data_IF_643356177463
#
_entry.id   IF_643356177463
#
_cell.length_a   1.000
_cell.length_b   1.000
_cell.length_c   1.000
_cell.angle_alpha   90.00
_cell.angle_beta   90.00
_cell.angle_gamma   90.00
#
_symmetry.space_group_name_H-M   'P 1'
#
loop_
_entity.id
_entity.type
_entity.pdbx_description
1 polymer ?
#
# COMPACT_ATOMS: atom_id res chain seq x y z
N UNK A 1 -31.09 -33.62 -61.95
CA UNK A 1 -31.53 -33.21 -61.00
C UNK A 1 -32.46 -34.03 -60.40
N UNK A 2 -32.33 -35.15 -59.56
CA UNK A 2 -33.19 -36.54 -58.85
C UNK A 2 -34.28 -35.82 -58.01
N UNK A 3 -35.76 -35.99 -58.14
CA UNK A 3 -36.59 -35.25 -57.56
C UNK A 3 -36.87 -36.21 -56.25
N UNK A 4 -36.38 -35.79 -55.03
CA UNK A 4 -36.55 -36.59 -53.79
C UNK A 4 -38.29 -36.59 -53.37
N UNK A 5 -38.45 -37.67 -53.13
CA UNK A 5 -39.72 -38.11 -53.00
C UNK A 5 -40.57 -38.42 -51.42
N UNK A 6 -41.21 -37.95 -50.92
CA UNK A 6 -41.42 -38.59 -49.12
C UNK A 6 -41.93 -40.47 -49.28
N UNK A 7 -41.52 -40.71 -47.83
CA UNK A 7 -42.09 -41.95 -48.16
C UNK A 7 -43.51 -41.69 -46.96
N UNK A 8 -44.29 -42.58 -47.78
CA UNK A 8 -45.72 -42.20 -47.28
C UNK A 8 -46.17 -43.14 -45.63
N UNK A 9 -45.09 -43.76 -45.71
CA UNK A 9 -44.83 -45.00 -44.32
C UNK A 9 -44.24 -44.10 -42.92
N UNK A 10 -43.76 -42.86 -43.02
CA UNK A 10 -42.98 -42.34 -41.83
C UNK A 10 -44.03 -41.93 -40.90
N UNK A 11 -43.50 -42.41 -39.56
CA UNK A 11 -44.25 -42.58 -38.46
C UNK A 11 -44.17 -40.55 -37.87
N UNK A 12 -45.29 -40.07 -37.31
CA UNK A 12 -45.14 -38.79 -37.24
C UNK A 12 -43.92 -38.64 -36.21
N UNK A 13 -42.93 -37.52 -36.29
CA UNK A 13 -41.76 -36.96 -35.66
C UNK A 13 -42.72 -36.36 -34.18
N UNK A 14 -42.57 -37.07 -32.68
CA UNK A 14 -42.64 -36.54 -31.84
C UNK A 14 -41.48 -36.27 -31.07
N UNK A 15 -41.02 -34.99 -30.69
CA UNK A 15 -40.16 -34.52 -29.35
C UNK A 15 -39.79 -35.05 -28.48
N UNK A 16 -38.99 -35.93 -28.30
CA UNK A 16 -38.64 -36.26 -27.06
C UNK A 16 -38.43 -35.17 -25.96
N UNK A 17 -39.33 -34.66 -24.96
CA UNK A 17 -39.15 -33.96 -24.12
C UNK A 17 -38.35 -35.05 -22.88
N UNK A 18 -36.79 -34.71 -22.90
CA UNK A 18 -35.79 -35.15 -21.01
C UNK A 18 -37.00 -34.87 -19.92
N UNK A 19 -37.82 -35.30 -19.35
CA UNK A 19 -38.36 -35.40 -18.03
C UNK A 19 -37.59 -36.12 -17.06
N UNK A 20 -36.46 -36.13 -16.39
CA UNK A 20 -36.14 -37.55 -15.52
C UNK A 20 -37.50 -37.12 -14.25
N UNK A 21 -38.38 -38.16 -14.79
CA UNK A 21 -39.02 -39.12 -14.18
C UNK A 21 -38.22 -40.35 -13.65
N UNK A 22 -37.63 -40.22 -11.79
CA UNK A 22 -37.48 -41.11 -11.23
C UNK A 22 -38.36 -41.80 -10.39
N UNK A 23 -38.56 -43.16 -10.53
CA UNK A 23 -39.10 -43.76 -10.37
C UNK A 23 -38.29 -44.47 -9.02
N UNK A 24 -39.55 -44.23 -8.34
CA UNK A 24 -39.10 -44.46 -6.52
C UNK A 24 -40.10 -45.21 -6.03
N UNK A 25 -39.34 -46.71 -5.58
CA UNK A 25 -40.41 -47.78 -5.38
C UNK A 25 -41.07 -47.23 -4.06
N UNK A 26 -42.17 -47.46 -3.00
CA UNK A 26 -42.52 -47.31 -2.59
C UNK A 26 -42.52 -47.93 -0.85
N UNK A 27 -42.03 -48.03 -0.44
CA UNK A 27 -41.42 -48.76 0.93
C UNK A 27 -40.41 -47.87 2.07
N UNK A 28 -40.91 -47.76 3.45
CA UNK A 28 -39.46 -46.96 4.44
C UNK A 28 -38.84 -45.93 4.07
N UNK A 29 -39.47 -45.01 4.91
CA UNK A 29 -38.80 -43.84 5.32
C UNK A 29 -39.67 -43.06 5.79
N UNK A 30 -39.81 -42.64 7.78
CA UNK A 30 -40.59 -41.75 8.05
C UNK A 30 -40.31 -40.25 7.93
N UNK A 31 -40.99 -39.48 8.58
CA UNK A 31 -40.92 -37.93 9.00
C UNK A 31 -39.70 -37.24 9.06
N UNK A 32 -38.78 -38.24 10.01
CA UNK A 32 -38.35 -37.50 10.78
C UNK A 32 -36.92 -36.80 10.17
N UNK A 33 -36.38 -37.58 8.86
CA UNK A 33 -35.04 -37.19 8.27
C UNK A 33 -34.98 -35.94 7.88
N UNK A 34 -35.71 -35.61 7.03
CA UNK A 34 -35.74 -34.39 5.69
C UNK A 34 -35.67 -33.04 6.49
N UNK A 35 -36.38 -32.69 7.66
CA UNK A 35 -36.39 -32.17 8.37
C UNK A 35 -34.72 -31.32 9.05
N UNK A 36 -34.41 -32.53 9.67
CA UNK A 36 -33.31 -32.53 10.53
C UNK A 36 -32.00 -31.74 9.61
N UNK A 37 -32.10 -32.17 8.11
CA UNK A 37 -31.04 -31.16 7.36
C UNK A 37 -31.32 -29.99 7.06
N UNK A 38 -32.47 -29.70 6.93
CA UNK A 38 -32.91 -28.20 7.13
C UNK A 38 -32.40 -27.25 7.95
N UNK A 39 -32.97 -27.80 9.16
CA UNK A 39 -32.52 -27.51 10.63
C UNK A 39 -30.97 -27.17 11.02
N UNK A 40 -30.18 -28.25 10.25
CA UNK A 40 -28.86 -28.41 10.55
C UNK A 40 -27.94 -27.30 10.01
N UNK A 41 -28.66 -27.28 8.16
CA UNK A 41 -28.29 -25.99 7.36
C UNK A 41 -28.47 -24.62 8.15
N UNK A 42 -29.30 -24.30 8.90
CA UNK A 42 -29.44 -22.71 9.13
C UNK A 42 -29.26 -22.66 10.12
N UNK A 43 -28.43 -24.22 11.35
CA UNK A 43 -27.55 -23.96 12.03
C UNK A 43 -26.34 -23.89 11.97
N UNK A 44 -25.53 -24.04 10.56
CA UNK A 44 -24.62 -24.07 10.21
C UNK A 44 -24.35 -22.89 9.37
N UNK A 45 -25.84 -21.98 9.31
CA UNK A 45 -25.44 -20.61 8.27
C UNK A 45 -25.52 -19.86 9.72
N UNK A 46 -26.25 -19.71 10.38
CA UNK A 46 -25.84 -19.29 11.88
C UNK A 46 -24.51 -18.79 12.75
N UNK A 47 -24.00 -20.24 12.43
CA UNK A 47 -22.61 -20.58 13.06
C UNK A 47 -21.76 -19.94 12.03
N UNK A 48 -22.09 -19.87 11.10
CA UNK A 48 -20.83 -18.87 10.32
C UNK A 48 -21.07 -17.58 10.58
N UNK A 49 -22.25 -16.89 10.70
CA UNK A 49 -21.97 -15.52 10.80
C UNK A 49 -21.70 -15.32 12.03
N UNK A 50 -22.34 -16.02 13.17
CA UNK A 50 -21.58 -15.80 14.55
C UNK A 50 -19.89 -16.09 14.50
N UNK A 51 -19.51 -16.43 13.43
CA UNK A 51 -18.05 -16.35 13.44
C UNK A 51 -17.38 -15.26 12.80
N UNK A 52 -18.37 -15.02 11.75
CA UNK A 52 -18.16 -13.73 10.96
C UNK A 52 -18.23 -12.77 11.77
N UNK A 53 -19.14 -12.09 12.94
CA UNK A 53 -19.37 -11.52 14.10
C UNK A 53 -18.21 -11.13 15.23
N UNK A 54 -17.90 -12.49 15.40
CA UNK A 54 -16.53 -12.75 16.21
C UNK A 54 -15.72 -12.52 16.13
N UNK A 55 -15.38 -12.36 14.16
CA UNK A 55 -14.32 -12.08 13.99
C UNK A 55 -13.93 -10.61 14.02
N UNK A 56 -15.37 -10.14 13.70
CA UNK A 56 -15.20 -8.30 13.32
C UNK A 56 -15.48 -7.79 14.89
N UNK A 57 -15.45 -8.21 15.78
CA UNK A 57 -15.63 -7.91 17.12
C UNK A 57 -14.37 -8.01 17.52
N UNK A 58 -13.49 -9.53 17.35
CA UNK A 58 -12.16 -9.45 17.32
C UNK A 58 -11.29 -7.90 17.05
N UNK A 59 -11.73 -7.66 15.55
CA UNK A 59 -10.97 -6.80 14.98
C UNK A 59 -11.22 -5.35 15.25
N UNK A 60 -12.32 -4.96 16.04
CA UNK A 60 -12.63 -4.04 16.42
C UNK A 60 -11.90 -3.88 18.09
N UNK A 61 -11.92 -4.21 18.86
CA UNK A 61 -11.04 -5.13 20.33
C UNK A 61 -9.42 -4.15 19.71
N UNK A 62 -9.13 -5.50 19.24
CA UNK A 62 -7.79 -4.90 18.35
C UNK A 62 -7.32 -3.24 18.13
N UNK A 63 -8.42 -3.31 17.22
CA UNK A 63 -8.21 -1.52 16.78
C UNK A 63 -8.43 -0.46 17.63
N UNK A 64 -9.30 -1.04 18.89
CA UNK A 64 -9.75 0.00 20.03
C UNK A 64 -8.80 -0.14 21.13
N UNK A 65 -8.13 -1.47 21.43
CA UNK A 65 -6.80 -1.70 22.20
C UNK A 65 -5.80 -1.01 21.82
N UNK A 66 -5.24 -1.38 20.78
CA UNK A 66 -4.10 -0.44 19.95
C UNK A 66 -4.20 1.23 20.07
N UNK A 67 -5.44 1.65 19.64
CA UNK A 67 -6.23 3.08 20.15
C UNK A 67 -5.81 3.46 21.24
N UNK A 68 -6.20 2.78 22.55
CA UNK A 68 -5.83 2.90 23.98
C UNK A 68 -4.71 3.09 24.48
N UNK A 69 -3.51 1.90 23.84
CA UNK A 69 -1.97 2.10 24.76
C UNK A 69 -1.59 3.25 23.69
N UNK A 70 -1.66 3.77 22.52
CA UNK A 70 -1.41 5.31 22.11
C UNK A 70 -1.39 6.07 22.69
N UNK A 71 -3.06 6.12 23.53
CA UNK A 71 -3.50 7.39 24.19
C UNK A 71 -2.42 7.32 25.79
N UNK A 72 -2.13 5.78 26.23
CA UNK A 72 -1.46 5.56 27.66
C UNK A 72 -0.34 6.29 27.55
N UNK A 73 0.50 5.61 26.46
CA UNK A 73 1.96 6.50 26.09
C UNK A 73 2.38 8.15 25.96
N UNK A 74 0.90 8.90 25.56
CA UNK A 74 0.86 10.08 25.24
C UNK A 74 0.47 10.92 26.68
N UNK A 75 -0.10 9.84 27.20
CA UNK A 75 -0.68 10.52 29.13
C UNK A 75 0.53 10.54 30.16
N UNK A 76 1.43 9.56 29.89
CA UNK A 76 2.49 9.49 30.76
C UNK A 76 4.11 9.85 30.55
N UNK A 77 4.09 10.92 29.27
CA UNK A 77 5.16 11.80 29.03
C UNK A 77 4.78 13.02 29.34
N UNK A 78 3.90 13.74 30.42
CA UNK A 78 3.20 15.41 30.58
C UNK A 78 3.75 15.26 32.09
N UNK A 79 4.15 14.81 32.92
CA UNK A 79 4.55 15.34 34.29
C UNK A 79 5.64 15.79 34.39
N UNK A 80 5.79 17.54 34.67
CA UNK A 80 7.00 18.30 35.22
C UNK A 80 7.27 19.24 35.41
N UNK A 81 6.15 20.29 35.26
CA UNK A 81 6.83 21.89 36.19
C UNK A 81 5.18 23.02 36.59
N UNK A 82 4.83 22.62 37.84
CA UNK A 82 4.42 23.63 38.35
C UNK A 82 5.12 25.10 38.87
N UNK A 83 4.89 26.34 38.09
CA UNK A 83 4.37 27.07 39.28
C UNK A 83 3.95 28.19 38.12
N UNK A 84 2.93 28.90 38.31
CA UNK A 84 2.26 30.18 39.05
C UNK A 84 0.60 30.32 38.50
N UNK A 85 -0.52 30.45 38.96
CA UNK A 85 -2.10 30.82 38.78
C UNK A 85 -2.41 31.72 38.01
N UNK A 86 -3.71 31.84 37.68
CA UNK A 86 -4.62 32.57 38.05
C UNK A 86 -6.12 32.20 36.86
N UNK A 87 -7.15 32.10 37.85
CA UNK A 87 -8.61 32.15 37.70
C UNK A 87 -9.09 31.53 35.83
N UNK A 88 -9.76 30.38 35.98
CA UNK A 88 -11.31 30.54 35.25
C UNK A 88 -11.81 31.30 34.62
N UNK A 89 -11.92 30.50 32.95
CA UNK A 89 -12.53 30.24 32.12
C UNK A 89 -12.75 28.75 31.29
N UNK A 90 -13.77 28.10 31.78
CA UNK A 90 -14.35 26.88 30.65
C UNK A 90 -14.43 27.27 29.31
N UNK A 91 -13.99 26.29 28.22
CA UNK A 91 -13.31 26.14 26.53
C UNK A 91 -14.75 26.61 26.32
N UNK A 92 -14.29 27.93 25.52
CA UNK A 92 -14.99 28.12 24.21
C UNK A 92 -14.59 27.23 23.17
N UNK A 93 -15.80 26.26 22.45
CA UNK A 93 -15.67 25.90 21.07
C UNK A 93 -15.30 27.13 19.91
N UNK A 94 -13.95 27.55 19.97
CA UNK A 94 -13.24 28.19 18.87
C UNK A 94 -12.04 27.55 18.20
N UNK A 95 -12.41 26.29 17.25
CA UNK A 95 -11.22 26.09 16.79
C UNK A 95 -11.91 25.23 15.61
N UNK A 96 -12.05 25.88 14.42
CA UNK A 96 -12.50 25.44 13.13
C UNK A 96 -12.39 26.75 11.82
N UNK A 97 -11.51 27.87 12.20
CA UNK A 97 -11.47 28.66 10.99
C UNK A 97 -10.08 29.24 11.27
N UNK A 98 -8.81 28.57 10.79
CA UNK A 98 -7.77 28.56 10.57
C UNK A 98 -7.48 27.99 9.91
N UNK A 99 -6.59 29.45 8.68
CA UNK A 99 -5.65 29.04 7.87
C UNK A 99 -6.17 28.37 6.72
N UNK A 100 -7.01 29.20 5.50
CA UNK A 100 -7.35 28.40 4.24
C UNK A 100 -6.20 28.70 3.36
N UNK A 101 -5.18 29.62 3.86
CA UNK A 101 -4.01 30.25 3.22
C UNK A 101 -2.29 29.66 3.19
N UNK A 102 -2.48 29.34 4.45
CA UNK A 102 -1.36 28.65 3.93
C UNK A 102 -1.32 26.99 3.41
N UNK A 103 0.30 26.98 2.67
CA UNK A 103 -0.05 25.49 1.25
C UNK A 103 0.25 24.71 2.31
N UNK A 104 -1.17 23.60 1.89
CA UNK A 104 -0.89 22.13 2.81
C UNK A 104 0.14 21.20 2.58
N UNK A 105 1.64 21.30 3.50
CA UNK A 105 2.60 20.69 3.54
C UNK A 105 2.37 19.02 4.31
N UNK A 106 2.71 18.21 3.30
CA UNK A 106 3.05 16.51 3.34
C UNK A 106 4.13 16.44 4.15
N UNK A 107 3.95 16.03 5.52
CA UNK A 107 5.09 15.03 6.02
C UNK A 107 5.36 14.25 5.60
N UNK A 108 6.81 13.86 5.13
CA UNK A 108 7.18 12.24 3.90
C UNK A 108 8.50 12.20 5.63
N UNK A 109 8.19 10.89 5.85
CA UNK A 109 9.52 9.84 7.18
C UNK A 109 9.83 9.01 6.08
N UNK A 110 11.18 8.57 6.05
CA UNK A 110 11.60 7.55 4.85
C UNK A 110 12.79 6.98 5.89
N UNK A 111 12.57 5.51 6.71
CA UNK A 111 13.59 4.90 6.84
C UNK A 111 14.23 4.05 5.33
N UNK A 112 15.87 3.95 5.50
CA UNK A 112 16.32 2.95 4.97
C UNK A 112 17.34 2.39 5.80
N UNK A 113 17.78 1.01 6.00
CA UNK A 113 18.32 0.10 7.05
C UNK A 113 18.99 -1.15 6.31
N UNK A 114 19.61 -1.78 6.23
CA UNK A 114 20.52 -2.83 6.17
C UNK A 114 18.47 -4.25 6.19
N UNK A 115 17.78 -4.12 7.55
CA UNK A 115 17.21 -5.16 7.43
C UNK A 115 15.86 -4.39 7.33
N UNK A 116 15.17 -3.84 7.20
CA UNK A 116 14.26 -2.56 7.26
C UNK A 116 14.24 -1.27 6.63
N UNK A 117 13.05 -1.50 5.13
CA UNK A 117 12.26 0.22 5.06
C UNK A 117 11.24 0.09 5.40
N UNK A 118 10.52 1.69 5.78
CA UNK A 118 9.77 2.06 6.19
C UNK A 118 9.22 3.50 5.35
N UNK A 119 7.88 3.77 5.19
CA UNK A 119 7.28 4.98 4.67
C UNK A 119 6.45 5.49 5.10
N UNK A 120 6.64 6.74 5.90
CA UNK A 120 5.28 6.97 6.73
C UNK A 120 4.99 8.94 6.14
N UNK A 121 3.54 9.08 5.89
CA UNK A 121 3.41 10.27 5.28
C UNK A 121 2.40 10.58 6.56
N UNK A 122 2.48 11.61 7.03
CA UNK A 122 2.16 12.62 8.01
C UNK A 122 1.66 11.55 9.28
N UNK A 123 2.75 10.88 9.72
CA UNK A 123 2.29 9.57 11.04
C UNK A 123 1.73 8.65 10.74
N UNK A 124 1.29 8.39 9.54
CA UNK A 124 0.67 6.94 8.71
C UNK A 124 1.90 6.56 7.89
N UNK A 125 1.61 5.36 8.22
CA UNK A 125 2.73 3.98 7.43
C UNK A 125 2.15 3.45 6.66
N UNK A 126 3.09 3.93 5.19
CA UNK A 126 2.45 4.10 4.06
C UNK A 126 2.66 2.55 3.17
N UNK A 127 4.24 1.56 3.80
CA UNK A 127 5.02 1.17 3.61
C UNK A 127 5.73 0.56 4.51
N UNK A 128 6.01 -0.59 4.78
CA UNK A 128 6.91 -1.08 5.58
C UNK A 128 6.97 -2.43 4.91
N UNK A 129 8.46 -2.66 4.79
CA UNK A 129 9.44 -4.08 4.48
C UNK A 129 10.43 -4.22 5.88
N UNK A 130 10.14 -5.33 6.33
CA UNK A 130 11.10 -5.84 7.47
C UNK A 130 11.49 -7.41 7.25
N UNK A 131 10.92 -7.97 6.31
CA UNK A 131 11.32 -9.54 5.59
C UNK A 131 12.57 -9.92 5.75
N UNK A 132 13.11 -10.85 6.33
CA UNK A 132 14.45 -10.94 6.92
C UNK A 132 15.26 -11.41 4.81
N UNK A 133 14.69 -12.16 4.37
CA UNK A 133 15.01 -12.74 2.53
C UNK A 133 14.11 -12.26 1.74
N UNK A 134 13.25 -11.38 1.68
CA UNK A 134 12.77 -10.52 0.31
C UNK A 134 12.95 -9.45 0.82
N UNK A 135 13.20 -8.43 -0.35
CA UNK A 135 12.92 -6.86 -0.54
C UNK A 135 14.30 -6.27 -0.30
N UNK A 136 15.50 -6.71 -0.60
CA UNK A 136 16.81 -6.02 -1.30
C UNK A 136 16.68 -4.77 -2.39
N UNK A 137 16.90 -4.51 -2.16
CA UNK A 137 17.14 -3.38 -3.64
C UNK A 137 16.52 -2.02 -3.22
N UNK A 138 16.64 -1.29 -4.35
CA UNK A 138 15.47 0.36 -4.27
C UNK A 138 14.47 0.53 -4.33
N UNK A 139 13.62 0.25 -3.22
CA UNK A 139 12.63 0.56 -3.06
C UNK A 139 11.84 2.34 -3.89
N UNK A 140 11.15 1.89 -4.07
CA UNK A 140 10.53 3.35 -5.12
C UNK A 140 9.19 3.17 -4.84
N UNK A 141 8.46 4.64 -4.47
CA UNK A 141 7.34 5.01 -4.21
C UNK A 141 6.70 5.88 -4.96
N UNK A 142 5.55 6.35 -5.76
CA UNK A 142 5.14 7.42 -6.13
C UNK A 142 3.68 8.04 -5.93
N UNK A 143 4.19 9.29 -5.28
CA UNK A 143 2.54 9.82 -4.67
C UNK A 143 2.20 10.83 -5.62
N UNK A 144 0.89 10.81 -5.47
CA UNK A 144 0.08 12.14 -6.04
C UNK A 144 0.44 13.17 -4.97
N UNK A 145 0.85 14.56 -6.25
CA UNK A 145 1.37 15.49 -5.52
C UNK A 145 0.29 16.56 -4.95
N UNK A 146 -0.94 16.65 -5.23
CA UNK A 146 -1.93 17.04 -4.96
C UNK A 146 -2.78 16.51 -3.96
N UNK A 147 -3.03 15.17 -3.52
CA UNK A 147 -3.14 14.93 -2.40
C UNK A 147 -2.82 13.64 -1.74
N UNK A 148 -1.21 13.44 -2.07
CA UNK A 148 -0.24 12.83 -1.02
C UNK A 148 -0.29 10.99 -1.10
N UNK A 149 -1.79 10.85 -2.02
CA UNK A 149 -2.31 9.19 -2.09
C UNK A 149 -1.12 8.76 -2.46
N UNK A 150 -0.79 7.39 -2.84
CA UNK A 150 -0.02 6.47 -2.90
C UNK A 150 -0.50 5.99 -4.89
N UNK A 151 0.58 6.18 -5.81
CA UNK A 151 0.15 5.60 -6.94
C UNK A 151 0.53 4.30 -7.75
N UNK A 152 1.77 4.20 -6.88
CA UNK A 152 2.68 3.34 -7.12
C UNK A 152 3.75 2.52 -5.64
N UNK A 153 4.13 1.71 -5.90
CA UNK A 153 5.18 0.80 -4.96
C UNK A 153 5.98 -0.06 -6.07
N UNK A 154 7.52 0.04 -5.97
CA UNK A 154 8.06 -0.83 -6.61
C UNK A 154 8.94 -1.31 -5.91
N UNK A 155 9.94 -2.24 -5.86
CA UNK A 155 11.46 -2.62 -5.42
C UNK A 155 12.04 -3.30 -6.99
N UNK A 156 13.35 -2.36 -6.73
CA UNK A 156 14.14 -2.91 -7.55
C UNK A 156 15.10 -3.54 -7.38
N UNK A 157 15.28 -4.83 -7.57
CA UNK A 157 16.73 -5.39 -6.93
C UNK A 157 18.15 -5.19 -7.19
N UNK A 158 18.50 -3.63 -7.46
CA UNK A 158 19.36 -3.40 -8.00
C UNK A 158 21.15 -4.01 -7.62
N UNK A 159 21.07 -4.95 -6.69
CA UNK A 159 22.02 -5.98 -6.68
C UNK A 159 22.13 -7.28 -7.29
N UNK A 160 21.15 -7.13 -8.39
CA UNK A 160 20.75 -8.29 -9.19
C UNK A 160 21.19 -7.75 -10.69
N UNK A 161 21.53 -7.97 -11.77
CA UNK A 161 21.54 -7.25 -13.54
C UNK A 161 19.79 -7.23 -13.56
N UNK A 162 20.28 -5.86 -15.01
CA UNK A 162 19.09 -5.31 -15.44
C UNK A 162 17.91 -4.71 -14.62
N UNK A 163 17.89 -4.73 -12.94
CA UNK A 163 17.08 -4.19 -12.27
C UNK A 163 17.11 -2.38 -12.43
N UNK A 164 18.47 -2.15 -12.65
CA UNK A 164 18.70 -1.17 -13.00
C UNK A 164 18.09 -0.48 -14.10
N UNK A 165 18.48 -1.31 -15.27
CA UNK A 165 17.35 -0.87 -16.32
C UNK A 165 16.05 -0.89 -16.30
N UNK A 166 15.35 -1.88 -15.67
CA UNK A 166 13.89 -1.83 -15.22
C UNK A 166 13.39 -0.21 -14.34
N UNK A 167 14.30 -0.31 -12.88
CA UNK A 167 14.15 1.25 -12.57
C UNK A 167 13.98 2.58 -13.31
N UNK A 168 14.99 2.67 -14.44
CA UNK A 168 14.92 3.57 -15.23
C UNK A 168 13.32 3.73 -16.24
N UNK A 169 12.95 3.16 -16.97
CA UNK A 169 12.00 3.13 -17.39
C UNK A 169 11.09 2.96 -16.70
N UNK A 170 10.80 2.75 -15.39
CA UNK A 170 9.68 3.09 -14.66
C UNK A 170 9.71 4.34 -14.14
N UNK A 171 11.22 5.30 -13.75
CA UNK A 171 10.78 6.32 -13.45
C UNK A 171 10.55 7.29 -14.77
N UNK A 172 11.12 6.67 -15.60
CA UNK A 172 10.83 7.27 -16.64
C UNK A 172 9.26 7.48 -17.75
N UNK A 173 8.29 6.43 -17.37
CA UNK A 173 7.22 6.03 -17.11
C UNK A 173 6.40 7.37 -16.51
N UNK A 174 6.61 7.34 -15.24
CA UNK A 174 6.15 8.52 -14.45
C UNK A 174 6.08 9.81 -14.96
N UNK A 175 4.47 10.32 -14.85
CA UNK A 175 4.22 11.88 -14.93
C UNK A 175 5.47 12.55 -14.39
N UNK A 176 5.56 13.96 -14.65
CA UNK A 176 6.36 14.52 -14.17
C UNK A 176 5.46 15.61 -13.50
N UNK A 177 6.02 16.53 -12.00
CA UNK A 177 4.95 17.13 -11.16
C UNK A 177 5.17 15.93 -9.71
N UNK A 178 4.89 14.26 -9.96
CA UNK A 178 4.85 13.55 -9.42
C UNK A 178 5.97 13.54 -8.07
N UNK A 179 5.67 13.11 -6.66
CA UNK A 179 6.62 12.84 -5.54
C UNK A 179 7.34 11.59 -5.76
N UNK A 180 8.29 11.34 -6.07
CA UNK A 180 8.49 9.85 -5.93
C UNK A 180 9.60 9.68 -4.59
N UNK A 181 9.60 8.65 -4.11
CA UNK A 181 10.46 8.31 -2.69
C UNK A 181 11.20 7.70 -3.02
N UNK A 182 12.80 7.39 -2.15
CA UNK A 182 13.54 6.12 -2.48
C UNK A 182 14.01 5.80 -1.52
N UNK A 183 14.23 4.48 -1.11
CA UNK A 183 14.57 3.90 -0.28
C UNK A 183 15.74 2.86 -0.85
N UNK A 184 16.66 2.90 0.20
CA UNK A 184 17.71 1.67 0.04
C UNK A 184 17.26 0.55 0.96
N UNK A 185 16.68 -0.84 1.06
CA UNK A 185 17.00 -2.08 1.70
C UNK A 185 18.10 -3.41 1.71
N UNK A 186 19.13 -3.49 2.44
CA UNK A 186 20.12 -4.40 2.44
C UNK A 186 20.95 -3.81 1.66
N UNK A 187 21.22 -3.83 0.06
CA UNK A 187 22.20 -3.74 -0.93
C UNK A 187 21.08 -2.96 -2.28
N UNK A 188 21.66 -1.78 -3.01
CA UNK A 188 21.03 -1.39 -4.17
C UNK A 188 21.94 -1.00 -5.08
N UNK A 189 23.36 -1.06 -5.21
CA UNK A 189 24.36 -0.50 -6.02
C UNK A 189 25.27 -1.04 -6.88
N UNK A 190 25.12 -2.55 -6.13
CA UNK A 190 25.95 -3.69 -7.12
C UNK A 190 26.00 -3.19 -8.44
N UNK A 191 24.95 -3.88 -8.61
CA UNK A 191 24.99 -3.84 -10.35
C UNK A 191 24.10 -2.54 -11.12
N UNK A 192 24.02 -0.98 -10.11
CA UNK A 192 23.71 0.23 -10.93
C UNK A 192 24.77 0.79 -11.41
N UNK A 193 24.67 0.92 -12.69
CA UNK A 193 25.38 1.61 -14.11
C UNK A 193 24.99 3.36 -14.09
N UNK A 194 25.95 3.75 -14.75
CA UNK A 194 26.08 4.82 -14.97
C UNK A 194 24.63 5.73 -15.57
N UNK A 195 23.82 5.08 -16.75
CA UNK A 195 22.41 5.56 -17.01
C UNK A 195 21.63 5.94 -15.54
N UNK A 196 21.36 4.47 -14.96
CA UNK A 196 20.10 5.03 -13.46
C UNK A 196 21.08 5.74 -12.68
N UNK A 197 22.09 6.07 -12.27
CA UNK A 197 22.93 6.97 -11.36
C UNK A 197 22.15 8.45 -12.27
N UNK A 198 22.78 8.46 -13.42
CA UNK A 198 22.51 10.08 -14.22
C UNK A 198 20.78 10.59 -14.19
N UNK A 199 20.01 9.38 -14.11
CA UNK A 199 18.47 9.46 -14.00
C UNK A 199 17.96 10.26 -12.59
N UNK A 200 19.04 9.19 -11.42
CA UNK A 200 18.67 9.77 -10.20
C UNK A 200 19.20 11.18 -9.96
N UNK A 201 20.58 11.32 -10.88
CA UNK A 201 21.51 12.48 -10.56
C UNK A 201 20.24 13.85 -11.05
N UNK A 202 19.47 13.35 -12.38
CA UNK A 202 18.45 14.41 -12.56
C UNK A 202 17.33 14.82 -12.21
N UNK A 203 16.77 13.66 -10.96
CA UNK A 203 15.91 14.11 -9.84
C UNK A 203 16.48 14.80 -8.90
N UNK A 204 17.48 15.26 -9.36
CA UNK A 204 17.99 16.25 -7.81
C UNK A 204 19.01 15.31 -7.02
N UNK A 205 19.40 14.29 -7.11
CA UNK A 205 20.02 13.52 -5.61
C UNK A 205 21.66 14.15 -5.97
N UNK A 206 22.52 14.46 -5.14
CA UNK A 206 23.22 14.40 -4.70
C UNK A 206 24.49 13.29 -4.88
N UNK A 207 24.08 12.18 -4.33
CA UNK A 207 24.91 10.95 -3.51
C UNK A 207 24.39 9.91 -4.56
N UNK A 208 24.11 9.98 -5.94
CA UNK A 208 23.41 8.95 -6.73
C UNK A 208 24.73 8.03 -6.91
N UNK A 209 26.07 9.13 -7.72
CA UNK A 209 26.89 9.33 -8.21
C UNK A 209 28.15 8.56 -7.38
N UNK A 210 27.63 8.66 -5.87
CA UNK A 210 28.86 8.43 -4.75
C UNK A 210 28.59 7.33 -3.80
N UNK A 211 26.90 6.78 -4.14
CA UNK A 211 26.54 5.32 -3.64
C UNK A 211 26.91 4.21 -3.84
N UNK A 212 27.78 3.39 -2.68
CA UNK A 212 28.07 2.13 -3.28
C UNK A 212 27.96 1.25 -2.00
N UNK A 213 28.62 0.04 -2.74
CA UNK A 213 28.48 -1.23 -1.80
C UNK A 213 27.47 -0.95 -0.51
N UNK A 214 26.49 -1.65 -0.08
CA UNK A 214 25.55 -1.27 1.18
C UNK A 214 25.78 -0.39 2.05
N UNK A 215 25.77 0.90 1.38
CA UNK A 215 25.41 2.16 1.50
C UNK A 215 24.13 2.29 1.69
N UNK A 216 23.37 2.69 2.84
CA UNK A 216 22.08 3.18 3.07
C UNK A 216 21.80 4.27 2.53
N UNK A 217 20.52 4.63 2.27
CA UNK A 217 20.41 6.34 1.39
C UNK A 217 18.52 6.05 0.91
N UNK A 218 18.66 7.42 1.60
CA UNK A 218 16.75 7.49 1.21
C UNK A 218 16.64 9.12 0.62
N UNK A 219 15.88 9.21 -0.24
CA UNK A 219 15.77 10.30 -1.16
C UNK A 219 14.25 10.95 -1.51
N UNK A 220 13.79 11.85 -1.11
CA UNK A 220 12.47 12.46 -1.34
C UNK A 220 12.75 13.74 -2.54
N UNK A 221 12.35 13.61 -3.65
CA UNK A 221 12.08 14.14 -4.80
C UNK A 221 10.73 14.74 -5.56
N UNK A 222 10.35 15.44 -6.23
CA UNK A 222 9.68 15.85 -6.85
C UNK A 222 9.76 15.76 -8.60
N UNK A 223 9.35 14.94 -9.67
CA UNK A 223 9.67 14.90 -10.37
C UNK A 223 9.77 15.92 -11.64
N UNK A 224 10.92 16.52 -12.12
CA UNK A 224 10.95 17.57 -13.08
C UNK A 224 10.89 19.09 -11.73
N UNK A 225 10.59 18.89 -10.79
CA UNK A 225 10.44 20.14 -9.87
C UNK A 225 11.87 20.47 -9.38
N UNK A 226 11.88 19.36 -7.96
CA UNK A 226 13.20 19.43 -6.84
C UNK A 226 13.26 18.51 -6.11
N UNK A 227 14.56 18.02 -5.63
CA UNK A 227 14.88 17.45 -4.23
C UNK A 227 14.29 17.79 -3.09
N UNK A 228 13.37 17.65 -2.39
CA UNK A 228 13.21 18.05 -0.96
C UNK A 228 14.12 17.54 0.16
N UNK A 229 14.78 16.13 0.18
CA UNK A 229 15.60 15.55 0.75
C UNK A 229 16.34 14.31 0.67
N UNK A 230 17.51 14.43 1.14
CA UNK A 230 18.11 12.89 1.01
C UNK A 230 19.80 12.86 2.27
N UNK A 231 19.33 11.79 2.87
CA UNK A 231 19.33 11.53 3.48
C UNK A 231 21.06 9.83 3.11
N UNK A 232 22.09 10.25 4.23
CA UNK A 232 23.00 8.49 3.22
C UNK A 232 23.73 8.45 4.40
N UNK A 233 24.07 7.00 4.64
CA UNK A 233 25.47 6.86 5.47
C UNK A 233 26.01 5.45 4.66
N UNK A 234 27.74 6.15 4.92
CA UNK A 234 28.76 4.84 4.19
C UNK A 234 29.02 3.52 4.97
N UNK A 235 29.08 3.02 4.02
CA UNK A 235 29.43 1.29 4.92
C UNK A 235 30.97 1.75 5.42
N UNK A 236 31.24 0.91 6.57
CA UNK A 236 32.62 1.64 7.07
C UNK A 236 33.61 0.36 6.38
N UNK A 237 33.18 -0.91 6.14
CA UNK A 237 33.70 -2.10 5.87
C UNK A 237 33.31 -3.04 4.20
N UNK A 238 33.50 -4.23 3.89
CA UNK A 238 33.06 -4.81 3.18
C UNK A 238 31.98 -5.59 3.67
N UNK A 239 32.23 -6.11 5.05
CA UNK A 239 31.26 -7.07 5.37
C UNK A 239 30.18 -5.80 6.56
N UNK A 240 30.25 -4.47 6.76
CA UNK A 240 29.39 -4.08 7.54
C UNK A 240 28.41 -2.88 6.67
N UNK A 241 27.20 -2.40 6.62
CA UNK A 241 26.19 -1.87 6.10
C UNK A 241 26.29 -0.76 7.21
N UNK A 242 25.93 0.41 6.02
CA UNK A 242 25.97 1.71 6.72
C UNK A 242 25.29 1.59 7.77
N UNK A 243 25.05 2.78 8.88
CA UNK A 243 23.96 2.81 9.73
C UNK A 243 22.68 3.17 9.11
N UNK A 244 21.72 2.93 9.77
CA UNK A 244 20.43 2.92 9.24
C UNK A 244 19.85 4.56 9.06
N UNK A 245 19.57 5.26 8.25
CA UNK A 245 19.12 6.63 7.97
C UNK A 245 17.45 6.89 7.64
N UNK A 246 17.48 7.79 8.76
CA UNK A 246 15.99 8.38 8.82
C UNK A 246 15.94 10.05 8.17
N UNK A 247 14.78 9.91 6.79
CA UNK A 247 14.33 11.05 6.26
C UNK A 247 13.63 11.91 6.87
N UNK A 248 13.77 12.66 7.24
CA UNK A 248 12.26 13.76 6.84
C UNK A 248 12.11 14.96 6.06
N UNK A 249 11.33 14.86 5.28
CA UNK A 249 11.16 15.67 4.43
C UNK A 249 9.71 16.32 4.32
N UNK A 250 9.62 17.60 4.60
CA UNK A 250 8.16 18.41 4.21
C UNK A 250 7.82 18.92 2.15
N UNK A 251 7.05 18.31 2.06
CA UNK A 251 6.48 18.33 0.30
C UNK A 251 5.12 19.67 0.52
N UNK A 252 5.24 20.93 -0.18
CA UNK A 252 4.10 21.30 -0.30
C UNK A 252 3.13 20.79 -1.29
N UNK A 253 1.58 20.61 -1.04
CA UNK A 253 0.79 20.13 -1.91
C UNK A 253 0.36 21.11 -3.33
N UNK A 254 0.62 20.27 -4.37
CA UNK A 254 0.02 21.66 -5.16
C UNK A 254 -1.66 21.74 -5.24
N UNK A 255 -1.49 22.73 -5.81
CA UNK A 255 -3.59 23.16 -5.85
C UNK A 255 -3.75 21.65 -6.83
N UNK A 256 -5.05 21.82 -6.67
CA UNK A 256 -6.09 21.14 -7.29
C UNK A 256 -6.38 21.27 -9.14
N UNK A 257 -6.24 22.81 -9.03
CA UNK A 257 -6.21 23.62 -10.19
C UNK A 257 -5.11 23.53 -11.59
N UNK A 258 -3.64 23.35 -11.01
CA UNK A 258 -2.21 23.87 -11.36
C UNK A 258 -2.29 22.00 -11.73
N UNK A 259 -2.76 21.07 -11.21
CA UNK A 259 -2.74 19.71 -11.59
C UNK A 259 -3.69 18.98 -13.08
N UNK A 260 -4.29 20.26 -12.92
CA UNK A 260 -5.10 20.09 -14.28
C UNK A 260 -4.53 20.28 -15.63
N UNK A 261 -3.66 21.86 -15.46
CA UNK A 261 -3.64 22.29 -16.45
C UNK A 261 -1.76 21.70 -17.50
N UNK A 262 -1.75 20.24 -16.54
CA UNK A 262 -0.41 19.78 -17.15
C UNK A 262 -0.77 18.86 -17.86
N UNK A 263 -1.62 18.26 -18.06
CA UNK A 263 -2.65 17.46 -19.23
C UNK A 263 -2.87 17.87 -20.45
N UNK A 264 -2.57 19.02 -20.42
CA UNK A 264 -3.12 20.13 -21.67
C UNK A 264 -2.23 20.13 -22.54
N UNK A 265 -1.04 19.95 -22.64
CA UNK A 265 0.40 20.15 -23.65
C UNK A 265 0.90 19.01 -24.36
#
# INVERSE_FOLDING_TARGET
>A
MESWKPNPRAAPFVPRKHGNRMLIHPHLSGPGYIHRHKLLAKIFQFLLVFVLLVTIVINIVFILDTSRRLQEESSHAVIQDDVEGRDFARPEQSQAQLDESAPKMLTIEVLSSQSRVAVSVDGATILEDAEKSEGRGIHVLVLNQATGSVMAQRIFDTYSPHEDEAMALFLNMVSDGRIIIFAIKDEGTFQMKQPARELLHRLGSRRAQLISWRDMWAMVAQKAVKMFGESFSKSTDFNTWGASVLLRAQVPLVSMEETRGTCAL
#
